data_IF_177894169604
#
_entry.id   IF_177894169604
#
_cell.length_a   1.000
_cell.length_b   1.000
_cell.length_c   1.000
_cell.angle_alpha   90.00
_cell.angle_beta   90.00
_cell.angle_gamma   90.00
#
_symmetry.space_group_name_H-M   'P 1'
#
loop_
_entity.id
_entity.type
_entity.pdbx_description
1 polymer ?
#
# COMPACT_ATOMS: atom_id res chain seq x y z
N UNK A 1 -5.27 12.88 7.85
CA UNK A 1 -6.15 11.82 7.64
C UNK A 1 -6.47 10.45 8.23
N UNK A 2 -7.50 9.62 7.66
CA UNK A 2 -8.16 8.63 8.71
C UNK A 2 -7.13 7.56 8.51
N UNK A 3 -6.62 7.07 9.76
CA UNK A 3 -6.30 5.60 9.68
C UNK A 3 -7.08 4.45 10.01
N UNK A 4 -7.12 3.74 9.33
CA UNK A 4 -8.33 2.62 8.73
C UNK A 4 -7.69 1.78 9.95
N UNK A 5 -8.30 1.24 10.73
CA UNK A 5 -8.55 0.27 11.42
C UNK A 5 -7.38 -1.26 11.17
N UNK A 6 -7.04 -1.44 11.59
CA UNK A 6 -6.09 -2.69 10.55
C UNK A 6 -6.55 -3.99 10.05
N UNK A 7 -7.61 -4.84 11.33
CA UNK A 7 -8.74 -5.51 10.77
C UNK A 7 -9.68 -4.77 9.45
N UNK A 8 -9.84 -4.35 8.95
CA UNK A 8 -10.79 -3.24 8.29
C UNK A 8 -9.71 -3.69 7.09
N UNK A 9 -8.85 -2.98 6.74
CA UNK A 9 -7.52 -2.70 5.87
C UNK A 9 -7.40 -4.42 5.34
N UNK A 10 -7.00 -5.44 6.31
CA UNK A 10 -6.66 -6.92 5.96
C UNK A 10 -7.79 -7.63 5.11
N UNK A 11 -8.80 -7.28 5.44
CA UNK A 11 -10.19 -7.47 4.57
C UNK A 11 -10.38 -6.89 3.54
N UNK A 12 -9.96 -5.74 3.06
CA UNK A 12 -10.19 -4.59 2.31
C UNK A 12 -9.47 -4.94 1.21
N UNK A 13 -8.16 -5.49 1.48
CA UNK A 13 -6.91 -5.95 0.45
C UNK A 13 -7.37 -6.81 -0.61
N UNK A 14 -8.45 -7.88 -0.31
CA UNK A 14 -8.88 -9.44 -1.02
C UNK A 14 -9.52 -8.79 -2.11
N UNK A 15 -10.20 -7.24 -2.37
CA UNK A 15 -10.85 -6.80 -3.02
C UNK A 15 -10.25 -6.93 -4.32
N UNK A 16 -8.79 -6.31 -4.33
CA UNK A 16 -8.11 -5.44 -5.36
C UNK A 16 -7.75 -6.99 -5.97
N UNK A 17 -7.55 -8.21 -5.36
CA UNK A 17 -7.91 -9.56 -5.85
C UNK A 17 -8.47 -10.50 -6.79
N UNK A 18 -9.95 -9.82 -6.06
CA UNK A 18 -11.02 -10.48 -6.75
C UNK A 18 -10.97 -9.44 -8.00
N UNK A 19 -11.03 -8.62 -7.92
CA UNK A 19 -10.81 -7.37 -9.34
C UNK A 19 -9.54 -8.35 -10.42
N UNK A 20 -8.88 -8.07 -9.96
CA UNK A 20 -7.50 -9.04 -10.64
C UNK A 20 -8.37 -9.91 -10.99
N UNK A 21 -8.88 -10.51 -10.51
CA UNK A 21 -8.79 -12.20 -10.43
C UNK A 21 -10.06 -12.65 -11.65
N UNK A 22 -11.25 -11.56 -11.65
CA UNK A 22 -12.11 -11.15 -12.54
C UNK A 22 -11.95 -10.82 -13.69
N UNK A 23 -11.31 -9.62 -13.88
CA UNK A 23 -10.20 -9.32 -15.20
C UNK A 23 -9.74 -10.56 -15.22
N UNK A 24 -8.84 -10.89 -15.33
CA UNK A 24 -8.29 -11.78 -15.74
C UNK A 24 -8.63 -13.13 -16.37
N UNK A 25 -10.48 -13.49 -15.66
CA UNK A 25 -10.99 -14.60 -16.35
C UNK A 25 -11.81 -13.88 -17.71
N UNK A 26 -12.34 -12.86 -17.39
CA UNK A 26 -12.83 -12.13 -18.22
C UNK A 26 -12.08 -11.63 -19.77
N UNK A 27 -10.52 -11.64 -19.25
CA UNK A 27 -9.73 -11.41 -20.59
C UNK A 27 -9.79 -12.62 -21.34
N UNK A 28 -9.84 -13.92 -20.61
CA UNK A 28 -9.53 -15.37 -21.43
C UNK A 28 -10.94 -15.49 -21.82
N UNK A 29 -11.77 -15.16 -21.29
CA UNK A 29 -12.92 -15.43 -22.11
C UNK A 29 -13.89 -14.90 -22.94
N UNK A 30 -13.19 -13.46 -22.96
CA UNK A 30 -13.93 -12.40 -24.02
C UNK A 30 -12.10 -11.29 -23.68
N UNK A 31 -11.61 -11.28 -25.64
CA UNK A 31 -10.37 -11.18 -25.98
C UNK A 31 -10.99 -9.37 -26.09
N UNK A 32 -11.79 -8.78 -25.47
CA UNK A 32 -11.36 -7.54 -26.04
C UNK A 32 -11.14 -6.57 -24.56
N UNK A 33 -10.08 -6.18 -25.02
CA UNK A 33 -9.50 -5.51 -24.31
C UNK A 33 -9.93 -3.92 -24.09
N UNK A 34 -11.44 -3.69 -24.49
CA UNK A 34 -12.01 -2.69 -23.94
C UNK A 34 -12.79 -2.69 -22.83
N UNK A 35 -12.58 -3.33 -21.94
CA UNK A 35 -13.19 -3.96 -20.67
C UNK A 35 -12.19 -3.01 -19.94
N UNK A 36 -11.10 -3.46 -19.86
CA UNK A 36 -9.32 -2.62 -19.47
C UNK A 36 -9.93 -1.02 -19.16
N UNK A 37 -10.37 -0.31 -20.16
CA UNK A 37 -10.37 1.07 -20.17
C UNK A 37 -11.37 1.45 -19.42
N UNK A 38 -12.48 0.06 -18.98
CA UNK A 38 -13.42 0.45 -18.09
C UNK A 38 -12.92 0.35 -16.39
N UNK A 39 -11.72 -0.27 -16.10
CA UNK A 39 -11.44 0.21 -14.90
C UNK A 39 -10.26 1.10 -14.53
N UNK A 40 -9.54 2.17 -15.75
CA UNK A 40 -8.83 3.13 -15.27
C UNK A 40 -10.09 4.67 -15.22
N UNK A 41 -10.22 4.98 -13.67
CA UNK A 41 -11.69 5.99 -13.77
C UNK A 41 -10.77 7.31 -14.13
N UNK A 42 -9.49 7.23 -14.71
CA UNK A 42 -8.72 8.18 -14.91
C UNK A 42 -8.75 8.28 -16.76
N UNK A 43 -8.89 7.67 -17.56
CA UNK A 43 -9.40 7.44 -18.75
C UNK A 43 -10.87 8.09 -19.06
N UNK A 44 -11.39 7.80 -18.27
CA UNK A 44 -13.05 8.41 -18.39
C UNK A 44 -12.86 9.95 -17.57
N UNK A 45 -12.29 10.43 -16.60
CA UNK A 45 -12.35 11.64 -16.76
C UNK A 45 -11.67 12.57 -17.74
N UNK A 46 -10.41 12.02 -18.65
CA UNK A 46 -9.80 13.06 -19.22
C UNK A 46 -10.69 13.17 -20.73
N UNK A 47 -10.88 11.85 -21.14
CA UNK A 47 -11.31 11.27 -22.63
C UNK A 47 -13.17 11.98 -22.62
N UNK A 48 -13.90 12.24 -21.48
CA UNK A 48 -15.28 12.30 -21.17
C UNK A 48 -16.34 11.65 -22.03
N UNK A 49 -16.43 10.65 -21.22
CA UNK A 49 -16.80 9.27 -21.01
C UNK A 49 -18.53 10.04 -21.42
N UNK A 50 -19.49 9.55 -21.94
CA UNK A 50 -20.36 9.88 -21.75
C UNK A 50 -22.00 9.13 -20.95
N UNK A 51 -20.83 8.24 -20.56
CA UNK A 51 -22.05 6.84 -19.53
C UNK A 51 -21.90 7.42 -17.92
N UNK A 52 -23.20 7.66 -17.70
CA UNK A 52 -23.25 8.28 -16.11
C UNK A 52 -22.83 7.41 -15.35
N UNK A 53 -22.38 5.94 -15.38
CA UNK A 53 -22.08 4.79 -14.57
C UNK A 53 -20.43 5.47 -14.39
N UNK A 54 -19.84 5.42 -15.22
CA UNK A 54 -18.04 6.17 -14.86
C UNK A 54 -17.94 7.04 -14.14
N UNK A 55 -18.95 8.19 -14.45
CA UNK A 55 -18.63 9.31 -13.59
C UNK A 55 -19.48 8.86 -11.96
N UNK A 56 -20.02 8.14 -11.73
CA UNK A 56 -21.11 7.90 -10.14
C UNK A 56 -19.17 6.65 -9.69
N UNK A 57 -18.83 5.96 -10.56
CA UNK A 57 -17.39 5.32 -9.98
C UNK A 57 -16.03 5.93 -9.62
N UNK A 58 -16.30 7.44 -10.60
CA UNK A 58 -14.92 8.46 -10.37
C UNK A 58 -15.88 9.42 -9.16
N UNK A 59 -16.91 9.29 -8.85
CA UNK A 59 -17.57 9.86 -7.91
C UNK A 59 -16.64 9.09 -6.09
N UNK A 60 -17.42 7.89 -6.49
CA UNK A 60 -17.06 7.41 -5.37
C UNK A 60 -15.55 6.98 -5.13
N UNK A 61 -14.54 7.20 -6.04
CA UNK A 61 -13.10 7.19 -6.02
C UNK A 61 -12.92 8.39 -5.43
N UNK A 62 -12.89 9.79 -6.33
CA UNK A 62 -12.30 10.74 -5.27
C UNK A 62 -12.58 10.74 -4.19
N UNK A 63 -14.38 10.50 -3.59
CA UNK A 63 -14.38 10.56 -1.88
C UNK A 63 -13.83 10.00 -1.47
N UNK A 64 -13.62 8.34 -1.73
CA UNK A 64 -12.36 7.53 -1.12
C UNK A 64 -10.96 8.41 -0.85
N UNK A 65 -10.58 8.92 -2.31
CA UNK A 65 -9.55 9.58 -1.75
C UNK A 65 -9.12 10.55 -1.18
N UNK A 66 -10.67 11.49 -0.52
CA UNK A 66 -10.39 12.67 -0.08
C UNK A 66 -9.81 12.25 1.56
N UNK A 67 -10.68 10.99 2.24
CA UNK A 67 -10.59 10.48 2.97
C UNK A 67 -9.30 9.59 3.58
N UNK A 68 -9.03 8.08 2.56
CA UNK A 68 -8.07 7.79 2.54
C UNK A 68 -6.56 8.05 1.35
N UNK A 69 -5.59 7.99 1.74
CA UNK A 69 -4.35 8.19 0.69
C UNK A 69 -4.28 7.28 -0.07
N UNK A 70 -4.14 6.92 -1.12
CA UNK A 70 -4.12 6.63 -2.47
C UNK A 70 -4.84 5.14 -1.96
N UNK A 71 -6.39 5.40 -2.17
CA UNK A 71 -7.34 4.84 -2.04
C UNK A 71 -7.35 3.57 -3.21
N UNK A 72 -7.71 4.16 -4.15
CA UNK A 72 -7.84 3.39 -5.42
C UNK A 72 -6.35 2.27 -5.64
N UNK A 73 -4.83 2.70 -5.66
CA UNK A 73 -3.96 2.14 -5.33
C UNK A 73 -4.07 0.66 -4.75
N UNK A 74 -5.09 0.80 -3.48
CA UNK A 74 -4.78 -0.15 -2.05
C UNK A 74 -5.30 -0.77 -2.52
N UNK A 75 -7.00 -0.83 -2.93
CA UNK A 75 -8.29 -1.54 -3.10
C UNK A 75 -8.85 -1.93 -4.60
N UNK A 76 -8.53 -1.41 -5.59
CA UNK A 76 -9.55 -1.57 -6.67
C UNK A 76 -7.96 -1.37 -7.85
N UNK A 77 -7.51 -1.05 -7.72
CA UNK A 77 -6.50 -0.93 -8.58
C UNK A 77 -5.46 -2.46 -9.08
N UNK A 78 -6.13 -3.35 -10.54
CA UNK A 78 -5.75 -4.32 -10.73
C UNK A 78 -3.83 -4.29 -10.89
N UNK A 79 -2.86 -3.14 -11.07
CA UNK A 79 -1.81 -3.21 -11.25
C UNK A 79 -1.20 -3.14 -10.43
N UNK A 80 -2.22 -2.66 -9.27
CA UNK A 80 -1.52 -2.60 -8.01
C UNK A 80 -1.41 -4.18 -7.08
N UNK A 81 -2.34 -4.70 -7.47
CA UNK A 81 -2.68 -6.59 -6.93
C UNK A 81 -1.46 -6.93 -8.07
N UNK A 82 -1.18 -7.26 -8.94
CA UNK A 82 -0.22 -7.84 -10.13
C UNK A 82 1.72 -7.30 -9.47
N UNK A 83 1.44 -5.92 -9.19
CA UNK A 83 3.07 -5.52 -8.32
C UNK A 83 2.91 -6.19 -7.18
N UNK A 84 1.66 -6.31 -6.35
CA UNK A 84 1.52 -7.08 -5.17
C UNK A 84 1.85 -8.43 -5.05
N UNK A 85 1.60 -8.92 -5.85
CA UNK A 85 2.43 -10.42 -6.34
C UNK A 85 3.62 -10.79 -7.03
N UNK A 86 4.39 -9.67 -7.68
CA UNK A 86 5.69 -9.94 -8.62
C UNK A 86 6.37 -9.70 -7.08
N UNK A 87 6.35 -8.51 -5.75
CA UNK A 87 6.60 -7.96 -5.00
C UNK A 87 7.07 -9.24 -4.05
N UNK A 88 6.53 -10.55 -3.57
CA UNK A 88 6.78 -11.36 -2.81
C UNK A 88 8.66 -11.96 -3.97
N UNK A 89 8.57 -11.95 -5.47
CA UNK A 89 9.97 -12.52 -5.53
C UNK A 89 10.92 -11.34 -6.20
N UNK A 90 10.76 -10.38 -5.45
CA UNK A 90 11.52 -8.99 -5.34
C UNK A 90 12.63 -9.48 -4.71
N UNK A 91 14.19 -9.62 -5.09
CA UNK A 91 15.59 -9.89 -4.96
C UNK A 91 15.80 -8.67 -3.94
N UNK A 92 15.57 -7.29 -4.25
CA UNK A 92 15.75 -6.32 -3.31
C UNK A 92 14.74 -5.65 -2.38
N UNK A 93 15.12 -6.34 -1.00
CA UNK A 93 14.49 -6.23 0.19
C UNK A 93 14.72 -4.95 0.51
N UNK A 94 13.85 -3.99 1.68
CA UNK A 94 14.27 -2.84 2.41
C UNK A 94 14.95 -3.55 3.57
N UNK A 95 16.22 -3.22 4.00
CA UNK A 95 16.65 -3.61 4.99
C UNK A 95 15.85 -2.63 6.28
N UNK A 96 15.96 -3.34 7.47
CA UNK A 96 15.54 -3.17 8.24
C UNK A 96 16.69 -3.06 9.41
N UNK A 97 16.81 -1.83 10.78
CA UNK A 97 17.63 -1.99 11.69
C UNK A 97 16.87 -2.29 12.96
N UNK A 98 17.79 -2.79 14.02
CA UNK A 98 17.40 -3.19 15.09
C UNK A 98 16.25 -2.58 15.95
N UNK A 99 16.38 -1.36 15.66
CA UNK A 99 15.43 0.02 16.38
C UNK A 99 14.40 0.09 15.85
N UNK A 100 13.84 -0.29 14.42
CA UNK A 100 12.86 -0.58 14.03
C UNK A 100 11.57 -1.09 14.94
N UNK A 101 11.78 -1.74 15.91
CA UNK A 101 10.57 -2.17 16.56
C UNK A 101 9.91 -1.09 17.63
N UNK A 102 11.02 -0.13 17.98
CA UNK A 102 10.69 0.74 19.05
C UNK A 102 10.52 2.38 18.39
N UNK A 103 11.16 2.55 17.11
CA UNK A 103 11.04 3.53 16.65
C UNK A 103 9.66 3.61 15.90
N UNK A 104 9.00 2.96 14.78
CA UNK A 104 7.75 3.15 14.54
C UNK A 104 7.68 3.85 13.58
N UNK A 105 8.73 4.87 13.02
CA UNK A 105 8.15 6.50 12.51
C UNK A 105 8.05 5.95 11.25
N UNK A 106 8.84 4.60 10.65
CA UNK A 106 8.27 4.21 9.38
C UNK A 106 6.65 3.42 9.05
N UNK A 107 6.03 3.11 10.10
CA UNK A 107 4.82 2.66 10.16
C UNK A 107 4.02 3.65 10.09
N UNK A 108 4.32 4.67 10.91
CA UNK A 108 3.35 6.35 10.90
C UNK A 108 3.44 7.02 9.84
N UNK A 109 4.56 6.44 8.94
CA UNK A 109 4.77 7.35 7.55
C UNK A 109 4.11 6.52 6.42
N UNK A 110 4.00 5.09 6.94
CA UNK A 110 3.31 4.78 5.50
C UNK A 110 2.03 5.07 5.15
N UNK A 111 2.04 5.12 3.51
CA UNK A 111 0.45 5.86 3.45
C UNK A 111 -0.32 4.61 2.98
N UNK A 112 0.14 3.42 2.53
CA UNK A 112 -0.35 1.94 2.37
C UNK A 112 -0.74 1.15 3.82
N UNK A 113 0.17 1.42 4.81
CA UNK A 113 -0.16 0.67 6.27
C UNK A 113 0.66 -1.05 5.75
N UNK A 114 1.56 -0.55 4.97
CA UNK A 114 1.97 -1.72 4.44
C UNK A 114 3.49 -2.59 5.79
N UNK A 115 3.50 -1.84 6.82
CA UNK A 115 4.48 -1.89 7.91
C UNK A 115 4.26 -1.95 9.06
N UNK A 116 4.74 -3.09 9.94
CA UNK A 116 4.09 -3.60 11.85
C UNK A 116 5.84 -3.79 12.18
N UNK A 117 5.58 -2.79 12.57
CA UNK A 117 6.84 -2.52 13.64
C UNK A 117 8.20 -3.04 13.04
N UNK A 118 8.99 -3.97 12.74
CA UNK A 118 9.75 -4.84 11.71
C UNK A 118 9.67 -5.62 10.55
N UNK A 119 8.23 -5.60 10.79
CA UNK A 119 7.89 -6.35 9.29
C UNK A 119 7.33 -5.66 8.57
N UNK A 120 7.55 -5.72 7.49
CA UNK A 120 7.42 -5.33 6.01
C UNK A 120 6.45 -6.31 5.72
N UNK A 121 4.79 -6.13 4.86
CA UNK A 121 3.77 -6.55 3.96
C UNK A 121 4.33 -6.24 2.84
N UNK A 122 5.02 -6.98 2.08
CA UNK A 122 5.38 -6.57 0.47
C UNK A 122 4.55 -6.78 -0.56
N UNK A 123 3.06 -7.37 -0.60
CA UNK A 123 2.10 -7.05 -0.62
C UNK A 123 1.71 -5.85 -1.11
N UNK A 124 1.44 -5.48 -0.33
CA UNK A 124 0.78 -3.47 -0.03
C UNK A 124 2.08 -2.56 -0.50
N UNK A 125 3.12 -3.05 -0.44
CA UNK A 125 4.28 -2.01 -0.03
C UNK A 125 4.07 -1.61 -1.61
N UNK A 126 3.72 -0.44 -1.75
CA UNK A 126 4.03 0.14 -3.47
C UNK A 126 5.55 0.78 -3.75
N UNK A 127 6.83 0.69 -2.61
CA UNK A 127 7.48 0.99 -2.75
C UNK A 127 7.60 2.50 -3.48
N UNK A 128 7.55 3.28 -2.38
CA UNK A 128 6.75 4.81 -2.78
C UNK A 128 8.68 5.58 -1.75
N UNK A 129 9.48 4.47 -1.24
CA UNK A 129 10.66 4.81 -0.68
C UNK A 129 10.23 6.06 0.30
N UNK A 130 9.33 6.62 0.86
CA UNK A 130 9.07 7.46 2.18
C UNK A 130 9.77 6.55 3.57
N UNK A 131 9.96 5.55 3.87
CA UNK A 131 9.95 4.52 4.69
C UNK A 131 11.78 4.84 4.79
N UNK A 132 12.37 4.64 3.43
CA UNK A 132 13.73 4.67 3.08
C UNK A 132 14.73 5.90 3.34
N UNK A 133 13.96 6.72 2.84
CA UNK A 133 13.93 8.41 3.05
C UNK A 133 14.06 8.61 4.33
N UNK A 134 13.15 8.34 5.18
CA UNK A 134 13.11 8.80 6.44
C UNK A 134 14.13 7.89 7.38
N UNK A 135 14.89 6.47 6.81
CA UNK A 135 15.80 5.95 8.32
C UNK A 135 17.16 6.68 7.75
N UNK A 136 17.29 6.99 5.99
CA UNK A 136 18.65 7.86 5.48
C UNK A 136 18.87 9.59 6.28
N UNK A 137 17.28 10.18 6.44
CA UNK A 137 17.27 11.38 6.96
C UNK A 137 17.77 10.98 8.70
N UNK A 138 17.77 9.68 9.23
CA UNK A 138 17.84 9.39 10.36
C UNK A 138 16.49 9.92 11.47
N UNK A 139 15.24 10.23 10.85
CA UNK A 139 14.19 10.73 11.33
C UNK A 139 13.83 10.53 13.00
N UNK A 140 13.26 11.17 13.50
CA UNK A 140 12.45 10.64 14.74
C UNK A 140 13.72 9.93 15.72
N UNK A 141 12.81 8.90 16.38
CA UNK A 141 13.59 7.88 17.23
C UNK A 141 14.75 7.07 16.86
N UNK A 142 14.68 7.55 15.31
CA UNK A 142 15.56 6.51 14.47
C UNK A 142 17.02 7.55 14.48
N UNK A 143 17.05 8.56 15.26
CA UNK A 143 18.29 9.44 15.26
C UNK A 143 19.42 9.28 15.98
N UNK A 144 18.68 8.14 16.94
CA UNK A 144 19.74 8.12 17.93
C UNK A 144 20.55 6.75 18.47
N UNK A 145 21.55 6.36 18.70
CA UNK A 145 21.89 4.69 18.91
C UNK A 145 20.95 4.02 19.33
N UNK A 146 21.37 2.42 19.10
CA UNK A 146 20.62 1.30 20.01
C UNK A 146 20.63 1.11 21.49
N UNK A 147 21.87 1.38 21.36
CA UNK A 147 22.45 1.84 23.31
C UNK A 147 21.93 2.74 24.15
N UNK A 148 21.44 3.89 23.19
CA UNK A 148 21.07 5.18 23.79
C UNK A 148 19.30 4.76 24.12
N UNK A 149 19.03 4.10 23.39
CA UNK A 149 17.85 3.93 23.05
C UNK A 149 16.97 2.53 24.08
N UNK A 150 17.66 1.60 24.17
CA UNK A 150 17.84 0.36 24.99
C UNK A 150 17.13 0.49 26.79
N UNK A 151 18.39 2.06 27.09
CA UNK A 151 18.29 2.24 28.09
C UNK A 151 16.88 2.92 28.28
N UNK A 152 15.68 3.35 27.34
CA UNK A 152 14.73 3.80 27.75
C UNK A 152 13.49 3.15 28.03
N UNK A 153 13.62 1.86 26.90
CA UNK A 153 12.82 0.55 26.61
C UNK A 153 13.18 -0.48 27.61
N UNK A 154 11.63 -0.51 28.39
CA UNK A 154 12.12 -1.37 29.31
C UNK A 154 11.47 -2.83 29.09
N UNK A 155 11.45 -2.81 28.08
CA UNK A 155 11.02 -4.86 27.66
C UNK A 155 11.21 -4.81 26.04
N UNK A 156 12.50 -4.73 25.73
CA UNK A 156 12.95 -4.69 24.32
C UNK A 156 13.43 -6.08 24.03
N UNK A 157 12.27 -7.12 23.27
CA UNK A 157 12.85 -8.56 22.98
C UNK A 157 13.27 -7.90 21.10
N UNK A 158 14.70 -7.72 21.31
CA UNK A 158 15.31 -8.23 19.97
C UNK A 158 14.54 -8.68 18.91
N UNK A 159 13.73 -8.32 17.89
CA UNK A 159 13.33 -9.19 17.28
C UNK A 159 14.01 -9.58 15.91
N UNK A 160 14.29 -10.70 16.30
CA UNK A 160 15.43 -11.82 15.46
C UNK A 160 15.14 -10.96 13.85
N UNK A 161 16.65 -11.12 13.49
CA UNK A 161 17.23 -10.52 12.08
C UNK A 161 16.61 -11.24 11.18
#
# INVERSE_FOLDING_TARGET
QYQVPQAIHDVAIYLKYAILAFLVVMAIAYADLSLFQYFEPFGTVFYISRSMVLWGIAAVFLLGALFIPRFYCRYACPLGAALGVVSLVSPWRIKRVPQCDVCKVCEQACPTGAIRGPKIDFKECVRCDICDYKLIAKAGVCKHDIETVKVRVKNWDAATA
#
